data_IF_121194683652
#
_entry.id   IF_121194683652
#
_cell.length_a   1.000
_cell.length_b   1.000
_cell.length_c   1.000
_cell.angle_alpha   90.00
_cell.angle_beta   90.00
_cell.angle_gamma   90.00
#
_symmetry.space_group_name_H-M   'P 1'
#
loop_
_entity.id
_entity.type
_entity.pdbx_description
1 polymer ?
#
# COMPACT_ATOMS: atom_id res chain seq x y z
N UNK A 1 34.04 -11.94 -28.93
CA UNK A 1 33.48 -11.36 -27.71
C UNK A 1 32.31 -11.28 -27.59
N UNK A 2 31.40 -11.69 -26.77
CA UNK A 2 30.04 -11.87 -27.14
C UNK A 2 29.07 -10.63 -26.46
N UNK A 3 28.18 -9.71 -27.06
CA UNK A 3 27.46 -9.32 -26.92
C UNK A 3 26.80 -9.67 -25.67
N UNK A 4 26.55 -8.50 -24.79
CA UNK A 4 25.17 -9.17 -23.69
C UNK A 4 24.27 -8.38 -24.20
N UNK A 5 23.07 -9.40 -24.24
CA UNK A 5 21.53 -9.01 -24.97
C UNK A 5 21.20 -8.57 -23.55
N UNK A 6 20.81 -6.77 -23.80
CA UNK A 6 20.25 -5.86 -23.45
C UNK A 6 18.76 -5.84 -23.56
N UNK A 7 17.60 -6.12 -23.23
CA UNK A 7 16.33 -5.90 -22.89
C UNK A 7 16.03 -4.55 -22.29
N UNK A 8 15.67 -3.42 -23.31
CA UNK A 8 14.91 -2.46 -22.82
C UNK A 8 13.43 -2.72 -22.05
N UNK A 9 13.80 -2.85 -20.81
CA UNK A 9 12.49 -3.35 -19.72
C UNK A 9 12.16 -1.35 -18.97
N UNK A 10 10.82 -1.39 -19.84
CA UNK A 10 10.50 -0.18 -19.86
C UNK A 10 10.08 0.20 -18.21
N UNK A 11 10.82 0.53 -17.74
CA UNK A 11 10.72 0.84 -16.38
C UNK A 11 9.64 1.70 -15.89
N UNK A 12 8.68 2.01 -16.52
CA UNK A 12 7.84 3.29 -15.65
C UNK A 12 6.32 2.96 -16.28
N UNK A 13 6.13 1.55 -15.80
CA UNK A 13 4.38 1.02 -15.89
C UNK A 13 3.53 1.59 -14.94
N UNK A 14 4.39 1.30 -13.40
CA UNK A 14 3.86 1.71 -12.19
C UNK A 14 3.95 3.23 -11.61
N UNK A 15 4.46 4.10 -12.94
CA UNK A 15 4.79 5.59 -12.61
C UNK A 15 3.10 6.09 -13.02
N UNK A 16 2.94 5.61 -14.00
CA UNK A 16 1.27 6.13 -14.51
C UNK A 16 0.33 6.85 -13.74
N UNK A 17 -0.02 5.65 -12.52
CA UNK A 17 -0.40 6.37 -11.44
C UNK A 17 -0.68 7.39 -10.25
N UNK A 18 0.47 8.09 -10.73
CA UNK A 18 0.46 8.56 -9.53
C UNK A 18 0.07 10.41 -9.73
N UNK A 19 -0.83 11.02 -9.03
CA UNK A 19 -1.60 12.43 -9.24
C UNK A 19 -0.64 13.23 -8.54
N UNK A 20 -0.11 14.44 -8.59
CA UNK A 20 0.77 14.55 -7.57
C UNK A 20 1.63 14.48 -6.31
N UNK A 21 2.41 13.30 -7.17
CA UNK A 21 2.97 12.38 -5.54
C UNK A 21 2.51 11.67 -4.79
N UNK A 22 1.38 11.87 -5.08
CA UNK A 22 -0.52 10.35 -4.37
C UNK A 22 -0.25 9.23 -5.30
N UNK A 23 -0.27 8.16 -4.45
CA UNK A 23 -0.86 7.00 -5.49
C UNK A 23 -2.10 6.82 -5.81
N UNK A 24 -2.85 6.54 -6.67
CA UNK A 24 -4.34 6.50 -6.73
C UNK A 24 -4.88 5.61 -5.60
N UNK A 25 -4.50 5.04 -4.90
CA UNK A 25 -4.98 4.30 -3.89
C UNK A 25 -5.12 5.38 -2.45
N UNK A 26 -4.44 5.81 -2.34
CA UNK A 26 -4.70 7.28 -1.48
C UNK A 26 -5.66 8.22 -1.87
N UNK A 27 -5.63 8.69 -3.18
CA UNK A 27 -7.24 9.65 -3.63
C UNK A 27 -8.08 8.79 -3.32
N UNK A 28 -7.99 7.77 -3.69
CA UNK A 28 -9.59 6.64 -3.66
C UNK A 28 -9.82 7.01 -2.09
N UNK A 29 -8.54 6.46 -1.19
CA UNK A 29 -9.08 6.65 0.89
C UNK A 29 -9.51 7.69 0.91
N UNK A 30 -9.05 8.90 0.41
CA UNK A 30 -9.61 10.34 0.64
C UNK A 30 -10.65 10.67 0.18
N UNK A 31 -11.37 9.89 -1.03
CA UNK A 31 -12.80 10.45 -1.93
C UNK A 31 -13.76 9.13 -1.10
N UNK A 32 -13.29 8.13 -0.60
CA UNK A 32 -14.22 6.94 0.07
C UNK A 32 -14.17 7.32 1.69
N UNK A 33 -13.56 8.59 2.34
CA UNK A 33 -13.75 8.92 3.60
C UNK A 33 -14.74 10.39 3.53
N UNK A 34 -14.40 11.04 2.48
CA UNK A 34 -15.54 12.31 2.41
C UNK A 34 -16.70 12.00 1.82
N UNK A 35 -16.69 10.50 1.32
CA UNK A 35 -18.39 10.51 0.53
C UNK A 35 -19.31 9.81 1.80
N UNK A 36 -18.10 8.78 2.83
CA UNK A 36 -18.46 8.64 3.80
C UNK A 36 -19.30 9.81 4.92
N UNK A 37 -18.49 10.83 5.09
CA UNK A 37 -18.21 11.88 6.02
C UNK A 37 -19.34 12.91 5.44
N UNK A 38 -19.84 12.33 3.71
CA UNK A 38 -21.07 13.28 3.23
C UNK A 38 -22.56 12.86 3.96
N UNK A 39 -21.94 11.47 3.78
CA UNK A 39 -23.88 10.46 3.95
C UNK A 39 -23.93 10.54 5.51
N UNK A 40 -23.07 10.65 6.60
CA UNK A 40 -23.37 11.05 8.09
C UNK A 40 -23.36 12.14 8.44
N UNK A 41 -22.91 13.23 7.62
CA UNK A 41 -22.78 14.62 8.15
C UNK A 41 -23.70 15.37 7.28
N UNK A 42 -24.49 15.17 6.37
CA UNK A 42 -25.56 15.50 5.32
C UNK A 42 -26.65 16.70 6.49
N UNK A 43 -26.53 17.75 6.25
CA UNK A 43 -27.48 18.34 7.09
C UNK A 43 -27.58 19.64 8.01
N UNK A 44 -26.25 19.99 7.85
CA UNK A 44 -26.00 21.09 9.29
C UNK A 44 -24.24 22.06 8.64
N UNK A 45 -24.67 23.43 9.42
CA UNK A 45 -23.99 24.22 9.19
C UNK A 45 -22.46 23.49 9.21
N UNK A 46 -22.19 22.52 9.84
CA UNK A 46 -21.03 21.73 10.46
C UNK A 46 -20.48 20.50 9.68
N UNK A 47 -21.81 20.29 8.89
CA UNK A 47 -21.59 19.23 7.94
C UNK A 47 -21.02 19.30 7.03
N UNK A 48 -20.75 20.60 6.32
CA UNK A 48 -20.49 21.37 5.15
C UNK A 48 -18.27 21.36 5.54
N UNK A 49 -18.19 21.31 7.08
CA UNK A 49 -16.71 21.52 7.56
C UNK A 49 -16.07 20.10 7.66
N UNK A 50 -17.06 19.07 7.98
CA UNK A 50 -16.51 17.86 8.20
C UNK A 50 -16.32 17.19 6.93
N UNK A 51 -17.32 17.67 6.04
CA UNK A 51 -17.45 16.67 4.67
C UNK A 51 -16.37 17.27 4.03
N UNK A 52 -16.11 18.56 4.11
CA UNK A 52 -14.68 19.30 2.90
C UNK A 52 -13.24 19.68 4.11
N UNK A 53 -13.24 20.02 5.15
CA UNK A 53 -12.30 20.17 5.98
C UNK A 53 -11.33 18.96 6.43
N UNK A 54 -12.13 17.56 6.65
CA UNK A 54 -11.86 16.63 6.95
C UNK A 54 -10.74 16.10 5.94
N UNK A 55 -11.51 15.54 4.50
CA UNK A 55 -10.97 15.19 3.69
C UNK A 55 -9.75 15.85 3.07
N UNK A 56 -9.63 17.01 3.30
CA UNK A 56 -8.81 18.08 2.25
C UNK A 56 -7.48 17.96 3.35
N UNK A 57 -7.39 18.40 4.89
CA UNK A 57 -6.78 17.98 5.45
C UNK A 57 -6.16 16.52 5.70
N UNK A 58 -6.92 15.39 5.42
CA UNK A 58 -6.07 14.61 5.17
C UNK A 58 -4.93 14.09 4.29
N UNK A 59 -5.97 14.58 2.98
CA UNK A 59 -5.28 14.85 1.48
C UNK A 59 -3.62 15.63 1.68
N UNK A 60 -3.27 17.29 2.24
CA UNK A 60 -2.40 17.35 2.81
C UNK A 60 -1.42 16.83 3.51
N UNK A 61 -1.76 16.09 4.75
CA UNK A 61 -1.35 15.39 5.57
C UNK A 61 -0.75 13.86 5.02
N UNK A 62 -1.35 13.32 3.98
CA UNK A 62 -0.99 12.53 2.80
C UNK A 62 0.27 12.85 2.17
N UNK A 63 0.15 14.44 1.53
CA UNK A 63 0.98 14.70 0.20
C UNK A 63 2.08 15.35 1.24
N UNK A 64 2.52 15.78 2.54
CA UNK A 64 2.72 15.94 3.62
C UNK A 64 4.06 14.52 3.77
N UNK A 65 3.57 13.91 4.30
CA UNK A 65 3.86 12.26 5.10
C UNK A 65 4.53 11.75 3.93
N UNK A 66 3.86 11.86 2.89
CA UNK A 66 4.28 10.78 1.24
C UNK A 66 5.61 11.61 0.59
N UNK A 67 5.50 12.45 0.42
CA UNK A 67 6.38 13.60 -0.89
C UNK A 67 7.91 13.50 -0.76
N UNK A 68 8.39 12.66 0.22
CA UNK A 68 9.68 11.89 -0.33
C UNK A 68 10.02 10.10 0.21
N UNK A 69 8.11 9.61 0.26
CA UNK A 69 8.61 8.28 0.75
C UNK A 69 8.48 7.52 -0.42
N UNK A 70 9.18 6.40 -0.32
CA UNK A 70 9.15 5.13 -1.57
C UNK A 70 7.62 4.84 -2.13
N UNK A 71 6.75 4.17 -3.06
CA UNK A 71 5.91 3.80 -2.94
C UNK A 71 5.69 2.77 -2.29
N UNK A 72 4.17 2.74 -2.03
CA UNK A 72 3.63 1.62 -1.28
C UNK A 72 4.09 2.05 0.71
N UNK A 73 4.47 3.01 0.51
CA UNK A 73 4.73 3.17 2.28
C UNK A 73 4.06 2.90 2.92
N UNK A 74 2.77 4.15 2.73
CA UNK A 74 1.50 3.40 3.61
C UNK A 74 0.95 1.72 3.53
N UNK A 75 1.07 0.75 2.60
CA UNK A 75 0.71 -0.21 2.30
C UNK A 75 1.70 -0.80 3.50
N UNK A 76 3.28 -0.63 3.45
CA UNK A 76 4.71 -1.48 3.69
C UNK A 76 4.29 -0.74 5.68
N UNK A 77 4.01 0.12 5.96
CA UNK A 77 3.90 0.21 7.04
C UNK A 77 2.48 -0.17 7.91
N UNK A 78 1.24 -0.15 6.96
CA UNK A 78 0.44 -0.70 7.34
C UNK A 78 0.64 -2.79 8.11
N UNK A 79 1.11 -2.96 6.83
CA UNK A 79 1.68 -4.42 7.08
C UNK A 79 2.68 -4.44 7.85
N UNK A 80 3.73 -3.78 8.22
CA UNK A 80 4.38 -3.82 9.65
C UNK A 80 3.64 -3.66 10.86
N UNK A 81 2.47 -3.13 10.45
CA UNK A 81 1.99 -2.82 11.89
C UNK A 81 0.77 -3.82 12.73
N UNK A 82 0.60 -4.96 11.14
CA UNK A 82 -0.17 -5.93 11.32
C UNK A 82 0.23 -7.32 11.73
N UNK A 83 1.84 -7.05 11.18
CA UNK A 83 2.79 -8.70 10.82
C UNK A 83 3.58 -8.18 12.01
N UNK A 84 3.30 -8.57 13.31
CA UNK A 84 3.75 -7.97 14.44
C UNK A 84 4.80 -9.81 14.74
N UNK A 85 6.04 -9.33 14.84
CA UNK A 85 6.86 -10.42 15.36
C UNK A 85 7.29 -11.46 14.10
N UNK A 86 7.47 -11.34 13.25
CA UNK A 86 7.79 -12.22 11.74
C UNK A 86 9.01 -10.66 10.81
N UNK A 87 9.88 -10.47 10.75
CA UNK A 87 11.02 -9.66 10.21
C UNK A 87 11.46 -10.62 9.00
N UNK A 88 11.31 -10.60 7.74
CA UNK A 88 12.00 -12.25 7.01
C UNK A 88 12.79 -10.79 5.68
N UNK A 89 13.85 -11.21 5.24
CA UNK A 89 14.73 -9.73 4.21
C UNK A 89 14.35 -10.62 2.94
N UNK A 90 13.57 -12.21 3.45
CA UNK A 90 13.45 -12.70 1.99
C UNK A 90 12.21 -12.46 1.02
N UNK A 91 12.01 -12.63 -0.03
CA UNK A 91 10.47 -12.21 0.09
C UNK A 91 9.69 -13.87 0.28
N UNK A 92 8.54 -13.01 0.17
CA UNK A 92 7.81 -14.27 0.93
C UNK A 92 7.27 -15.64 -0.17
N UNK A 93 7.28 -16.79 -0.05
CA UNK A 93 7.57 -17.35 -1.02
C UNK A 93 6.06 -17.35 -1.78
N UNK A 94 5.55 -17.16 -2.72
CA UNK A 94 4.36 -17.45 -3.62
C UNK A 94 3.22 -18.70 -2.68
N UNK A 95 3.92 -19.57 -1.96
CA UNK A 95 3.66 -20.73 -1.86
C UNK A 95 3.88 -21.28 -0.49
N UNK A 96 3.56 -20.53 0.36
CA UNK A 96 3.96 -20.59 1.97
C UNK A 96 3.48 -21.77 2.39
N UNK A 97 2.37 -22.14 1.66
CA UNK A 97 1.41 -23.52 2.31
C UNK A 97 2.02 -24.88 2.06
N UNK A 98 2.48 -25.04 0.40
CA UNK A 98 3.08 -26.31 -0.01
C UNK A 98 4.61 -26.31 1.26
N UNK A 99 4.99 -24.49 1.25
CA UNK A 99 6.21 -24.85 1.90
C UNK A 99 6.45 -25.62 3.10
N UNK A 100 5.42 -24.85 3.98
CA UNK A 100 5.00 -25.54 5.01
C UNK A 100 4.24 -26.82 5.11
N UNK A 101 3.69 -27.08 4.31
CA UNK A 101 3.79 -28.92 4.22
C UNK A 101 4.46 -29.72 3.91
N UNK A 102 5.13 -29.30 3.07
CA UNK A 102 7.01 -29.91 3.03
C UNK A 102 7.90 -29.96 4.08
N UNK A 103 7.66 -28.90 4.77
CA UNK A 103 8.75 -28.88 6.00
C UNK A 103 8.46 -29.89 7.54
N UNK A 104 6.97 -29.75 7.18
CA UNK A 104 6.57 -30.77 8.35
C UNK A 104 6.42 -32.32 8.00
N UNK A 105 6.50 -32.57 6.93
CA UNK A 105 6.33 -33.89 6.42
C UNK A 105 7.68 -34.52 6.40
N UNK A 106 8.91 -33.76 5.84
CA UNK A 106 10.01 -34.23 6.59
C UNK A 106 10.70 -34.35 7.64
N UNK A 107 9.81 -33.35 8.78
CA UNK A 107 9.88 -33.61 10.62
C UNK A 107 9.72 -35.05 10.60
N UNK A 108 8.82 -35.65 10.01
CA UNK A 108 7.62 -36.98 9.98
C UNK A 108 9.22 -37.72 9.80
N UNK A 109 9.23 -37.58 8.48
CA UNK A 109 10.03 -38.64 7.99
C UNK A 109 11.61 -39.27 8.74
N UNK A 110 11.63 -38.15 9.46
CA UNK A 110 13.16 -37.74 10.11
C UNK A 110 13.55 -38.23 11.50
N UNK A 111 12.11 -38.03 12.42
CA UNK A 111 12.17 -38.04 13.60
C UNK A 111 11.41 -39.95 14.01
#
# INVERSE_FOLDING_TARGET
MQELDSSVVHRNLDTKLKIVGLEALDLLLVLVISAIMGLFFDGGKLGFIFIFLVPVSLLVSLFLIKRNKPDGYIKDILKFYLTRGHYSASEEPKNKDKMNIKIMKRKIENG
#
